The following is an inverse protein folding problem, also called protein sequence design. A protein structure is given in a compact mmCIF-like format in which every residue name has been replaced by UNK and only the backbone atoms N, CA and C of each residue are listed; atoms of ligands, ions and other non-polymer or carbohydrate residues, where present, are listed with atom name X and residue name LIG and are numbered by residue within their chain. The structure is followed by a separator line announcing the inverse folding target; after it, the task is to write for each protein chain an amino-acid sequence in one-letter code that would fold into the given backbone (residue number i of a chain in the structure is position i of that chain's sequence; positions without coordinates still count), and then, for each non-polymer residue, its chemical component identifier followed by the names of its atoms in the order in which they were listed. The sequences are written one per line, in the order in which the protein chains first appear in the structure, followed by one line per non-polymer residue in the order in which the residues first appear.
data_IF_598347778513
#
_entry.id   IF_598347778513
#
_cell.length_a   1.000
_cell.length_b   1.000
_cell.length_c   1.000
_cell.angle_alpha   90.00
_cell.angle_beta   90.00
_cell.angle_gamma   90.00
#
_symmetry.space_group_name_H-M   'P 1'
#
loop_
_entity.id
_entity.type
_entity.pdbx_description
1 polymer ?
#
# COMPACT_ATOMS: atom_id res chain seq x y z
N UNK A 1 -12.97 -2.15 5.06
CA UNK A 1 -14.04 -1.43 4.87
C UNK A 1 -15.18 -2.24 6.18
N UNK A 2 -15.71 -3.20 5.30
CA UNK A 2 -16.74 -3.94 5.34
C UNK A 2 -16.54 -4.26 7.17
N UNK A 3 -15.46 -4.90 7.76
CA UNK A 3 -14.88 -5.19 8.86
C UNK A 3 -15.27 -4.20 9.79
N UNK A 4 -14.91 -2.82 9.55
CA UNK A 4 -14.89 -1.72 10.49
C UNK A 4 -16.16 -1.58 10.63
N UNK A 5 -17.01 -1.12 9.66
CA UNK A 5 -18.50 -1.09 9.71
C UNK A 5 -19.00 -2.53 10.76
N UNK A 6 -18.96 -3.25 10.56
CA UNK A 6 -19.76 -4.24 11.47
C UNK A 6 -19.34 -3.99 12.54
N UNK A 7 -18.11 -3.69 13.11
CA UNK A 7 -17.84 -3.66 13.94
C UNK A 7 -18.65 -2.23 15.30
N UNK A 8 -18.58 -1.25 14.01
CA UNK A 8 -19.41 -0.08 14.61
C UNK A 8 -21.30 0.10 14.28
N UNK A 9 -21.71 -1.02 13.42
CA UNK A 9 -22.86 -1.39 13.60
C UNK A 9 -23.49 -0.65 12.28
N UNK A 10 -22.71 0.07 11.58
CA UNK A 10 -22.95 0.29 10.00
C UNK A 10 -23.43 -0.39 9.47
N UNK A 11 -24.02 -0.46 7.96
CA UNK A 11 -24.19 -0.83 7.24
C UNK A 11 -23.61 -0.17 5.59
N UNK A 12 -22.74 -0.70 4.95
CA UNK A 12 -21.71 -0.73 3.83
C UNK A 12 -22.92 -0.75 2.81
N UNK A 13 -24.25 -1.42 2.73
CA UNK A 13 -24.69 -1.49 1.75
C UNK A 13 -26.26 -0.26 1.39
N UNK A 14 -26.79 -0.27 0.29
CA UNK A 14 -27.56 1.27 -0.28
C UNK A 14 -28.52 1.43 1.23
N UNK A 15 -28.98 2.43 0.83
CA UNK A 15 -28.42 3.75 0.41
C UNK A 15 -26.85 4.26 0.59
N UNK A 16 -26.33 4.02 1.44
CA UNK A 16 -25.05 4.30 1.90
C UNK A 16 -23.43 3.98 1.11
N UNK A 17 -23.67 3.01 0.29
CA UNK A 17 -22.86 2.75 -1.21
C UNK A 17 -23.66 2.17 -1.52
N UNK A 18 -24.36 2.66 -2.89
CA UNK A 18 -24.74 2.19 -4.03
C UNK A 18 -24.37 0.88 -4.39
N UNK A 19 -24.58 -0.08 -5.08
CA UNK A 19 -24.25 -1.25 -6.02
C UNK A 19 -23.35 -1.11 -6.76
N UNK A 20 -23.32 0.18 -7.30
CA UNK A 20 -22.93 0.51 -8.81
C UNK A 20 -21.55 0.69 -8.46
N UNK A 21 -21.37 2.01 -7.01
CA UNK A 21 -20.29 2.33 -6.55
C UNK A 21 -19.39 1.06 -5.85
N UNK A 22 -19.61 0.05 -5.49
CA UNK A 22 -19.20 -0.75 -4.75
C UNK A 22 -18.53 -1.81 -5.70
N UNK A 23 -19.25 -1.88 -6.87
CA UNK A 23 -18.39 -2.66 -8.29
C UNK A 23 -17.74 -1.38 -9.06
N UNK A 24 -18.23 -0.50 -8.98
CA UNK A 24 -17.16 0.43 -9.31
C UNK A 24 -15.68 0.04 -9.03
N UNK A 25 -15.59 0.34 -6.76
CA UNK A 25 -14.79 0.34 -6.38
C UNK A 25 -13.39 -1.22 -6.34
N UNK A 26 -14.75 -2.40 -6.69
CA UNK A 26 -14.08 -3.65 -6.64
C UNK A 26 -13.47 -3.67 -8.27
N UNK A 27 -14.05 -2.99 -9.04
CA UNK A 27 -13.32 -3.59 -10.41
C UNK A 27 -12.13 -2.42 -10.43
N UNK A 28 -11.73 -1.41 -9.69
CA UNK A 28 -10.74 -0.96 -9.57
C UNK A 28 -10.09 -0.63 -8.88
N UNK A 29 -10.31 -1.52 -7.69
CA UNK A 29 -9.23 -2.05 -6.57
C UNK A 29 -7.53 -2.62 -7.13
N UNK A 30 -6.76 -1.77 -6.64
CA UNK A 30 -5.42 -2.40 -6.77
C UNK A 30 -5.54 -4.06 -6.75
N UNK A 31 -5.99 -4.41 -5.69
CA UNK A 31 -6.31 -6.37 -5.35
C UNK A 31 -6.85 -6.90 -6.40
N UNK A 32 -7.66 -6.09 -7.66
CA UNK A 32 -8.36 -6.52 -8.65
C UNK A 32 -7.41 -6.62 -9.77
N UNK A 33 -6.06 -6.19 -9.72
CA UNK A 33 -4.57 -6.06 -10.64
C UNK A 33 -4.50 -7.21 -10.67
N UNK A 34 -3.22 -7.13 -11.78
CA UNK A 34 -2.35 -8.11 -11.94
C UNK A 34 -1.13 -8.26 -10.95
N UNK A 35 -1.15 -7.10 -9.82
CA UNK A 35 -0.48 -6.86 -8.99
C UNK A 35 0.78 -8.08 -8.47
N UNK A 36 0.59 -9.31 -8.76
CA UNK A 36 1.02 -10.64 -8.09
C UNK A 36 1.72 -11.38 -9.32
N UNK A 37 2.05 -10.72 -10.51
CA UNK A 37 2.40 -10.89 -11.77
C UNK A 37 3.83 -9.91 -11.89
N UNK A 38 5.00 -10.54 -12.81
CA UNK A 38 5.74 -9.74 -13.61
C UNK A 38 4.94 -8.75 -15.22
N UNK A 39 3.91 -8.91 -15.19
CA UNK A 39 3.54 -8.87 -16.47
C UNK A 39 3.14 -7.31 -16.62
N UNK A 40 2.87 -6.95 -18.01
CA UNK A 40 2.93 -5.80 -18.26
C UNK A 40 1.47 -5.07 -17.64
N UNK A 41 0.69 -5.93 -17.32
CA UNK A 41 -0.33 -5.46 -16.78
C UNK A 41 0.08 -4.87 -15.08
N UNK A 42 0.30 -5.20 -14.21
CA UNK A 42 0.99 -4.67 -13.24
C UNK A 42 1.03 -3.58 -12.99
N UNK A 43 -0.25 -2.81 -12.23
CA UNK A 43 0.17 -1.40 -12.66
C UNK A 43 1.48 -1.04 -11.35
N UNK A 44 2.32 -2.10 -10.66
CA UNK A 44 3.19 -2.02 -9.86
C UNK A 44 4.30 -2.32 -10.21
N UNK A 45 4.64 -2.38 -11.44
CA UNK A 45 6.07 -3.30 -12.39
C UNK A 45 6.74 -1.99 -12.21
N UNK A 46 7.49 -1.85 -11.79
CA UNK A 46 9.00 -0.98 -11.99
C UNK A 46 8.65 0.36 -10.91
N UNK A 47 8.05 -0.20 -10.20
CA UNK A 47 7.98 1.20 -9.32
C UNK A 47 8.56 0.91 -7.73
N UNK A 48 8.85 2.47 -7.07
CA UNK A 48 9.65 2.07 -5.72
C UNK A 48 8.11 2.19 -4.92
N UNK A 49 7.99 1.22 -3.72
CA UNK A 49 6.90 1.11 -2.90
C UNK A 49 7.23 0.43 -1.78
N UNK A 50 6.85 1.63 -0.69
CA UNK A 50 7.51 1.84 1.19
C UNK A 50 6.36 1.22 2.21
N UNK A 51 6.27 0.55 2.62
CA UNK A 51 5.22 0.26 3.41
C UNK A 51 5.55 0.34 5.04
N UNK A 52 5.06 1.50 6.03
CA UNK A 52 5.14 1.55 6.81
C UNK A 52 3.39 1.44 7.57
N UNK A 53 3.94 0.32 8.61
CA UNK A 53 2.98 -0.17 9.48
C UNK A 53 3.25 -0.31 11.03
N UNK A 54 2.14 0.50 11.59
CA UNK A 54 2.48 -0.64 13.20
C UNK A 54 2.10 -1.34 13.37
N UNK A 55 2.80 -2.27 14.48
CA UNK A 55 2.89 -3.68 14.33
C UNK A 55 1.42 -3.78 15.83
N UNK A 56 1.21 -2.91 16.02
CA UNK A 56 0.09 -2.79 16.98
C UNK A 56 -0.88 -1.79 16.62
N UNK A 57 -0.86 -1.66 15.43
CA UNK A 57 -2.20 -0.85 15.02
C UNK A 57 -3.57 -1.77 15.19
N UNK A 58 -4.70 -1.76 16.03
CA UNK A 58 -5.94 -2.03 16.22
C UNK A 58 -7.04 -1.57 15.68
N UNK A 59 -6.55 -0.12 14.36
CA UNK A 59 -7.34 0.69 13.57
C UNK A 59 -7.64 -0.03 12.03
N UNK A 60 -6.23 -0.49 11.78
CA UNK A 60 -5.70 -1.15 10.47
C UNK A 60 -4.40 -1.72 10.58
N UNK A 61 -5.29 -3.51 11.55
CA UNK A 61 -4.03 -4.12 12.00
C UNK A 61 -3.55 -4.69 10.38
N UNK A 62 -2.24 -4.60 10.99
CA UNK A 62 -1.51 -5.57 9.74
C UNK A 62 -1.73 -6.64 9.12
N UNK A 63 -2.14 -7.80 9.62
CA UNK A 63 -3.02 -8.92 8.73
C UNK A 63 -4.10 -8.43 7.72
N UNK A 64 -4.73 -7.31 7.80
CA UNK A 64 -5.45 -7.32 6.28
C UNK A 64 -4.38 -6.62 5.18
N UNK A 65 -3.72 -6.12 5.66
CA UNK A 65 -2.42 -5.45 4.39
C UNK A 65 -1.56 -6.66 4.20
N UNK A 66 -1.14 -7.67 5.16
CA UNK A 66 0.13 -8.55 4.33
C UNK A 66 -0.41 -9.41 3.26
N UNK A 67 -1.58 -10.27 3.16
CA UNK A 67 -1.61 -11.31 2.29
C UNK A 67 -1.14 -10.47 0.79
N UNK A 68 -1.73 -8.83 1.07
CA UNK A 68 -1.70 -8.50 -0.59
C UNK A 68 -0.35 -7.58 -0.37
N UNK A 69 0.44 -7.16 -0.06
CA UNK A 69 1.83 -6.69 0.43
C UNK A 69 2.73 -7.76 0.35
N UNK A 70 2.17 -9.23 0.60
CA UNK A 70 3.77 -10.28 0.22
C UNK A 70 3.73 -10.68 -1.24
N UNK A 71 2.18 -10.54 -1.87
CA UNK A 71 1.66 -11.48 -3.12
C UNK A 71 2.48 -9.71 -3.97
N UNK A 72 2.58 -8.76 -3.34
CA UNK A 72 3.01 -7.42 -4.69
C UNK A 72 4.15 -7.94 -5.43
N UNK A 73 4.30 -7.87 -6.58
CA UNK A 73 5.33 -7.72 -7.29
C UNK A 73 5.70 -6.31 -7.58
N UNK A 74 6.94 -5.95 -8.04
CA UNK A 74 7.64 -4.66 -8.43
C UNK A 74 8.32 -4.82 -9.33
N UNK A 75 8.35 -6.15 -9.69
CA UNK A 75 9.62 -6.34 -10.78
C UNK A 75 11.15 -5.90 -10.02
N UNK A 76 11.95 -6.47 -11.33
CA UNK A 76 13.40 -6.01 -10.94
C UNK A 76 13.97 -4.82 -11.03
N UNK A 77 13.53 -3.84 -11.76
CA UNK A 77 13.74 -2.13 -11.71
C UNK A 77 12.93 -1.97 -10.57
N UNK A 78 12.23 -2.34 -9.75
CA UNK A 78 11.20 -1.46 -8.34
C UNK A 78 12.08 -1.83 -7.73
N UNK A 79 11.20 -1.98 -6.53
CA UNK A 79 12.08 -2.15 -5.17
C UNK A 79 10.72 -1.99 -4.00
N UNK A 80 10.51 -2.74 -3.19
CA UNK A 80 9.25 -3.02 -2.18
C UNK A 80 10.26 -3.08 -1.24
N UNK A 81 10.17 -2.35 -0.02
CA UNK A 81 10.22 -2.19 1.34
C UNK A 81 9.13 -2.01 2.36
N UNK A 82 9.26 -2.98 3.19
CA UNK A 82 8.21 -3.15 4.36
C UNK A 82 8.61 -2.98 5.68
N UNK A 83 8.12 -1.64 6.11
CA UNK A 83 8.56 -1.74 8.13
C UNK A 83 7.32 -1.75 8.63
N UNK A 84 7.67 -2.73 9.66
CA UNK A 84 6.42 -3.20 10.70
C UNK A 84 7.36 -2.85 11.49
N UNK A 85 6.96 -1.72 12.32
CA UNK A 85 7.34 -0.65 13.63
C UNK A 85 6.86 -1.81 15.27
N UNK A 86 7.29 -1.93 15.26
CA UNK A 86 7.17 -2.68 17.28
C UNK A 86 6.54 -1.55 18.10
N UNK A 87 5.98 -1.87 19.13
CA UNK A 87 4.62 -0.81 19.79
C UNK A 87 4.29 0.24 19.35
N UNK A 88 4.06 0.59 17.96
CA UNK A 88 3.62 1.24 17.01
C UNK A 88 2.28 1.25 16.88
N UNK A 89 1.10 1.95 17.31
CA UNK A 89 -0.27 1.49 16.61
C UNK A 89 -0.93 2.39 16.08
N UNK A 90 -2.05 2.85 15.72
CA UNK A 90 -2.00 3.87 14.38
C UNK A 90 -1.78 5.15 14.28
N UNK A 91 -0.51 5.18 13.96
CA UNK A 91 0.63 6.73 14.16
C UNK A 91 1.28 6.37 13.47
N UNK A 92 2.34 7.66 13.01
CA UNK A 92 2.85 7.72 11.84
C UNK A 92 4.51 7.96 13.17
N UNK A 93 5.83 7.51 13.48
CA UNK A 93 6.43 7.73 14.58
C UNK A 93 7.26 8.56 13.87
N UNK A 94 8.33 9.36 14.55
CA UNK A 94 9.83 9.71 13.99
C UNK A 94 10.47 8.58 13.37
N UNK A 95 10.51 7.71 13.69
CA UNK A 95 11.07 6.58 12.80
C UNK A 95 10.87 6.58 11.37
N UNK A 96 9.62 6.16 11.74
CA UNK A 96 8.90 5.85 10.13
C UNK A 96 8.85 7.16 9.35
N UNK A 97 8.78 8.49 10.24
CA UNK A 97 9.22 9.98 9.01
C UNK A 97 10.57 9.74 8.26
N UNK A 98 11.85 9.31 9.02
CA UNK A 98 12.85 9.21 8.82
C UNK A 98 13.58 8.37 7.60
N UNK A 99 12.57 6.90 7.94
CA UNK A 99 12.42 5.95 6.94
C UNK A 99 11.35 6.18 5.62
N UNK A 100 10.61 7.27 5.86
CA UNK A 100 9.92 7.63 4.22
C UNK A 100 10.71 8.81 3.75
N UNK A 101 11.43 9.47 4.45
CA UNK A 101 12.52 10.60 3.95
C UNK A 101 13.78 9.98 3.43
N UNK A 102 14.50 9.02 4.01
CA UNK A 102 15.33 8.33 2.65
C UNK A 102 15.18 7.38 2.03
N UNK A 103 13.82 6.65 2.09
CA UNK A 103 13.41 6.12 0.95
C UNK A 103 13.10 7.04 0.09
N UNK A 104 12.47 7.98 0.01
CA UNK A 104 12.08 8.92 -0.99
C UNK A 104 13.40 9.67 -1.74
N UNK A 105 14.29 9.96 -0.94
CA UNK A 105 15.91 10.46 -1.19
C UNK A 105 16.66 9.66 -1.67
N UNK A 106 16.95 8.37 -1.80
CA UNK A 106 17.16 7.39 -2.32
C UNK A 106 16.73 7.18 -4.29
N UNK A 107 15.32 7.01 -3.71
CA UNK A 107 14.74 7.63 -5.49
C UNK A 107 15.28 8.73 -6.15
N UNK A 108 15.06 9.63 -5.33
CA UNK A 108 15.54 10.76 -6.46
C UNK A 108 17.01 10.95 -6.51
N UNK A 109 17.62 10.41 -5.68
CA UNK A 109 18.70 10.58 -5.67
C UNK A 109 19.55 9.59 -7.33
N UNK A 110 18.33 7.90 -7.23
CA UNK A 110 18.99 6.95 -8.13
C UNK A 110 18.15 7.72 -9.72
N UNK A 111 16.98 8.46 -9.84
CA UNK A 111 16.07 8.91 -10.24
C UNK A 111 17.36 10.48 -11.52
N UNK A 112 18.20 10.50 -10.32
CA UNK A 112 19.09 11.89 -10.86
C UNK A 112 20.13 11.46 -11.59
N UNK A 113 21.12 10.28 -11.28
CA UNK A 113 22.23 9.66 -11.51
C UNK A 113 21.72 9.22 -12.74
N UNK A 114 20.51 8.50 -13.02
CA UNK A 114 20.39 7.82 -14.18
C UNK A 114 19.71 8.87 -15.49
N UNK A 115 19.59 9.98 -15.25
CA UNK A 115 19.20 11.10 -16.16
C UNK A 115 20.93 11.78 -16.89
N UNK A 116 20.84 11.53 -18.41
CA UNK A 116 21.86 12.21 -18.78
C UNK A 116 22.15 13.79 -18.72
N UNK A 117 23.25 14.02 -18.48
CA UNK A 117 23.04 15.48 -18.36
C UNK A 117 23.34 16.38 -19.63
N UNK A 118 22.89 16.87 -20.45
CA UNK A 118 22.68 17.81 -21.43
C UNK A 118 23.83 18.70 -21.93
#
# INVERSE_FOLDING_TARGET
MEERARKTGMTTGPPVIPDSLRSYIVKHSPTSSSYNTASKLNPFLDKEVLVLSGASDRLVPWSHSEPFIDALVVGDKGRKKVVLQEGAGHELTADMHIEAATFAWEWIAKKSASTPRL
#
